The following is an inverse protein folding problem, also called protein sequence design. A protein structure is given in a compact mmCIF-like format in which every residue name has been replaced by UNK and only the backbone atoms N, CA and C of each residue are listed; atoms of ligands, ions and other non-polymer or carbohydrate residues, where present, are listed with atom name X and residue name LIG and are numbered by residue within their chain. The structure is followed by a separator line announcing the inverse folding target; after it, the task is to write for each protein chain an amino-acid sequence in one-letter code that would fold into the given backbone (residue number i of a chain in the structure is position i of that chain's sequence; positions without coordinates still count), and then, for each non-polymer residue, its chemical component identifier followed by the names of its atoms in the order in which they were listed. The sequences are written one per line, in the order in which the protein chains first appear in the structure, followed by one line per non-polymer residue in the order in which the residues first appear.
data_IF_820013785450
#
_entry.id   IF_820013785450
#
_cell.length_a   1.000
_cell.length_b   1.000
_cell.length_c   1.000
_cell.angle_alpha   90.00
_cell.angle_beta   90.00
_cell.angle_gamma   90.00
#
_symmetry.space_group_name_H-M   'P 1'
#
loop_
_entity.id
_entity.type
_entity.pdbx_description
1 polymer ?
#
# COMPACT_ATOMS: atom_id res chain seq x y z
N UNK A 1 18.12 -6.28 15.53
CA UNK A 1 17.30 -6.71 14.44
C UNK A 1 16.80 -5.27 14.88
N UNK A 2 17.07 -4.13 13.88
CA UNK A 2 16.32 -3.03 14.16
C UNK A 2 14.77 -2.97 13.86
N UNK A 3 14.56 -2.05 15.24
CA UNK A 3 12.99 -2.09 15.11
C UNK A 3 12.29 -1.11 14.13
N UNK A 4 12.09 -1.53 12.98
CA UNK A 4 11.23 -0.40 11.98
C UNK A 4 10.33 -0.16 12.18
N UNK A 5 10.32 1.50 13.10
CA UNK A 5 9.40 2.38 13.97
C UNK A 5 8.68 3.13 12.73
N UNK A 6 7.68 2.22 11.77
CA UNK A 6 6.66 2.99 11.10
C UNK A 6 5.64 3.39 11.94
N UNK A 7 5.74 5.03 12.72
CA UNK A 7 4.62 5.34 13.39
C UNK A 7 3.14 4.90 13.48
N UNK A 8 3.68 4.10 14.55
CA UNK A 8 1.86 3.67 15.51
C UNK A 8 0.61 3.25 13.88
N UNK A 9 1.11 2.56 13.73
CA UNK A 9 0.09 2.13 12.69
C UNK A 9 0.49 0.85 11.63
N UNK A 10 -0.05 -0.13 12.91
CA UNK A 10 0.33 -1.71 12.25
C UNK A 10 -0.02 -1.60 10.78
N UNK A 11 1.13 -2.20 9.89
CA UNK A 11 1.25 -2.60 8.70
C UNK A 11 0.34 -3.84 8.58
N UNK A 12 -0.69 -4.02 7.44
CA UNK A 12 -1.09 -5.26 7.12
C UNK A 12 -0.31 -6.57 7.55
N UNK A 13 -0.82 -7.79 8.28
CA UNK A 13 0.29 -9.52 8.44
C UNK A 13 0.82 -9.72 7.24
N UNK A 14 0.34 -9.38 6.23
CA UNK A 14 0.58 -9.88 5.01
C UNK A 14 2.08 -8.97 3.87
N UNK A 15 1.57 -7.77 4.26
CA UNK A 15 2.56 -6.63 3.97
C UNK A 15 4.18 -6.99 4.92
N UNK A 16 3.93 -7.06 6.32
CA UNK A 16 5.27 -7.13 7.06
C UNK A 16 5.11 -8.70 6.79
N UNK A 17 4.90 -9.95 6.12
CA UNK A 17 5.32 -11.04 5.72
C UNK A 17 6.63 -11.00 4.34
N UNK A 18 5.50 -9.70 3.63
CA UNK A 18 6.11 -9.53 1.82
C UNK A 18 7.57 -8.73 2.07
N UNK A 19 7.42 -8.06 2.89
CA UNK A 19 9.13 -7.00 3.43
C UNK A 19 9.57 -7.73 3.95
N UNK A 20 9.16 -8.38 4.97
CA UNK A 20 10.59 -10.12 5.04
C UNK A 20 10.98 -11.05 5.15
N UNK A 21 9.92 -11.75 3.33
CA UNK A 21 10.47 -12.36 2.49
C UNK A 21 11.09 -11.71 1.60
N UNK A 22 12.03 -12.80 0.50
CA UNK A 22 13.20 -12.60 -0.32
C UNK A 22 12.42 -12.45 -1.47
N UNK A 23 10.82 -12.22 -1.54
CA UNK A 23 10.03 -12.30 -2.96
C UNK A 23 9.53 -10.67 -3.16
N UNK A 24 9.84 -10.00 -2.07
CA UNK A 24 10.08 -8.80 -2.08
C UNK A 24 10.46 -8.25 -3.51
N UNK A 25 10.09 -7.45 -4.52
CA UNK A 25 10.79 -6.95 -6.07
C UNK A 25 11.45 -5.63 -5.29
N UNK A 26 12.66 -5.77 -6.52
CA UNK A 26 14.42 -5.18 -6.03
C UNK A 26 14.10 -3.78 -5.56
N UNK A 27 13.16 -3.13 -6.93
CA UNK A 27 13.14 -2.06 -7.01
C UNK A 27 11.72 -1.23 -5.88
N UNK A 28 10.67 -2.13 -5.13
CA UNK A 28 10.23 -1.80 -4.13
C UNK A 28 10.92 -1.54 -2.96
N UNK A 29 12.16 -2.73 -2.48
CA UNK A 29 13.06 -2.96 -1.31
C UNK A 29 13.31 -1.68 -1.44
N UNK A 30 14.64 -1.41 -2.77
CA UNK A 30 15.14 -0.21 -2.95
C UNK A 30 14.35 1.29 -2.01
N UNK A 31 13.20 1.42 -2.07
CA UNK A 31 12.49 2.35 -1.56
C UNK A 31 12.19 2.34 0.31
N UNK A 32 12.37 0.80 0.51
CA UNK A 32 12.07 0.85 1.80
C UNK A 32 13.81 0.74 2.90
N UNK A 33 13.77 2.25 2.43
CA UNK A 33 15.36 2.36 3.34
C UNK A 33 14.99 2.88 4.66
N UNK A 34 16.04 2.55 5.84
CA UNK A 34 15.46 3.04 7.07
C UNK A 34 16.02 4.26 7.32
N UNK A 35 16.09 5.53 6.14
CA UNK A 35 16.86 6.67 6.61
C UNK A 35 15.98 7.78 5.78
N UNK A 36 15.28 7.18 4.96
CA UNK A 36 14.88 7.98 3.89
C UNK A 36 13.22 7.13 3.48
N UNK A 37 12.80 6.32 3.65
CA UNK A 37 11.43 6.12 3.24
C UNK A 37 10.79 7.03 2.98
N UNK A 38 10.05 7.39 1.70
CA UNK A 38 8.75 8.32 1.03
C UNK A 38 7.86 7.30 1.01
N UNK A 39 7.03 7.33 1.38
CA UNK A 39 5.11 6.37 1.01
C UNK A 39 5.18 6.74 -0.55
N UNK A 40 5.56 7.97 -0.80
CA UNK A 40 4.98 8.38 -2.38
C UNK A 40 6.51 7.31 -3.43
N UNK A 41 7.34 6.95 -3.02
CA UNK A 41 8.40 6.55 -3.51
C UNK A 41 7.85 4.95 -3.69
N UNK A 42 7.45 4.65 -2.36
CA UNK A 42 6.81 3.06 -2.76
C UNK A 42 5.91 2.83 -3.71
N UNK A 43 4.68 3.42 -3.14
CA UNK A 43 3.50 4.07 -4.19
C UNK A 43 3.76 3.18 -5.67
N UNK A 44 4.54 4.68 -6.16
CA UNK A 44 5.20 4.48 -7.38
C UNK A 44 5.82 3.23 -7.68
N UNK A 45 6.71 3.00 -7.00
CA UNK A 45 7.21 1.71 -7.46
C UNK A 45 6.63 0.05 -7.31
N UNK A 46 5.57 0.39 -6.15
CA UNK A 46 4.22 -0.83 -6.62
C UNK A 46 3.83 -0.52 -7.67
N UNK A 47 2.90 0.79 -7.90
CA UNK A 47 2.53 0.85 -9.04
C UNK A 47 3.15 0.56 -10.52
N UNK A 48 4.40 0.73 -10.20
CA UNK A 48 4.94 0.42 -11.93
C UNK A 48 4.98 -0.94 -11.92
N UNK A 49 5.46 -1.64 -10.84
CA UNK A 49 5.66 -3.13 -10.73
C UNK A 49 4.46 -3.97 -11.24
N UNK A 50 3.34 -3.43 -10.85
CA UNK A 50 1.76 -4.05 -10.87
C UNK A 50 1.44 -3.66 -12.79
N UNK A 51 2.04 -2.66 -13.20
CA UNK A 51 1.62 -2.62 -14.44
C UNK A 51 2.57 -3.39 -15.29
N UNK A 52 3.22 -4.49 -15.08
CA UNK A 52 4.15 -5.40 -15.66
C UNK A 52 3.49 -6.53 -15.89
N UNK A 53 3.56 -6.94 -17.20
CA UNK A 53 2.79 -8.21 -17.68
C UNK A 53 3.46 -9.64 -16.88
N UNK A 54 2.21 -10.44 -16.45
CA UNK A 54 3.30 -11.31 -15.36
C UNK A 54 3.84 -10.87 -14.12
N UNK A 55 2.93 -10.04 -12.91
CA UNK A 55 3.14 -10.19 -11.87
C UNK A 55 2.78 -11.50 -11.23
N UNK A 56 3.60 -11.84 -9.93
CA UNK A 56 3.40 -13.33 -9.60
C UNK A 56 2.37 -13.17 -8.72
N UNK A 57 1.39 -13.85 -8.79
CA UNK A 57 0.50 -14.02 -8.17
C UNK A 57 0.57 -13.99 -6.16
N UNK A 58 1.20 -14.93 -6.07
CA UNK A 58 1.75 -15.45 -4.57
C UNK A 58 1.97 -13.65 -3.86
N UNK A 59 2.85 -13.07 -4.09
CA UNK A 59 2.91 -11.60 -4.21
C UNK A 59 2.48 -10.37 -4.53
N UNK A 60 1.31 -10.84 -5.67
CA UNK A 60 0.10 -9.74 -5.87
C UNK A 60 -0.53 -9.07 -4.90
N UNK A 61 -1.57 -9.92 -4.23
CA UNK A 61 -1.98 -9.43 -3.17
C UNK A 61 -1.52 -8.68 -2.33
N UNK A 62 -0.36 -9.09 -1.56
CA UNK A 62 0.67 -8.12 -0.57
C UNK A 62 1.43 -7.05 -1.40
N UNK A 63 1.75 -6.88 -2.46
CA UNK A 63 2.49 -5.98 -2.91
C UNK A 63 0.81 -4.92 -3.41
N UNK A 64 -0.29 -5.10 -3.64
CA UNK A 64 -1.51 -4.23 -4.35
C UNK A 64 -1.78 -3.78 -2.74
N UNK A 65 -1.79 -4.46 -1.60
CA UNK A 65 -2.07 -4.18 -0.23
C UNK A 65 -0.71 -3.16 0.01
N UNK A 66 0.06 -3.26 0.25
CA UNK A 66 1.44 -2.25 0.35
C UNK A 66 1.06 -1.20 -0.56
N UNK A 67 0.90 -1.25 -1.61
CA UNK A 67 0.77 0.36 -2.68
C UNK A 67 -0.73 1.06 -2.13
N UNK A 68 -1.37 0.16 -1.51
CA UNK A 68 -2.94 1.09 -0.96
C UNK A 68 -2.12 1.87 0.17
N UNK A 69 -1.92 0.97 1.17
CA UNK A 69 -0.97 1.57 2.30
C UNK A 69 0.04 3.28 2.16
N UNK A 70 0.92 2.12 1.27
CA UNK A 70 1.47 3.77 0.91
C UNK A 70 0.82 4.94 0.33
N UNK A 71 -0.16 4.57 -0.77
CA UNK A 71 -0.66 5.82 -1.30
C UNK A 71 -1.82 6.78 -0.25
N UNK A 72 -2.18 6.23 1.11
CA UNK A 72 -2.81 6.35 1.83
C UNK A 72 -1.97 7.52 2.85
N UNK A 73 -0.77 7.06 2.96
CA UNK A 73 0.33 7.36 3.64
C UNK A 73 1.37 8.53 2.75
N UNK A 74 1.47 8.30 2.05
CA UNK A 74 2.00 9.25 0.88
C UNK A 74 1.03 10.63 1.36
N UNK A 75 1.88 12.16 1.52
CA UNK A 75 0.79 13.33 2.20
C UNK A 75 0.20 13.57 1.32
N UNK A 76 -0.56 14.56 1.80
CA UNK A 76 -1.89 14.82 2.00
C UNK A 76 -2.36 15.75 0.61
N UNK A 77 -1.54 16.43 -1.09
CA UNK A 77 -1.86 17.21 -1.43
C UNK A 77 -2.13 16.47 -2.83
N UNK A 78 -2.64 15.28 -2.74
CA UNK A 78 -3.17 14.34 -4.03
C UNK A 78 -4.24 13.41 -3.91
N UNK A 79 -4.80 13.76 -2.83
CA UNK A 79 -5.98 12.71 -2.34
C UNK A 79 -7.17 12.05 -2.99
N UNK A 80 -7.59 13.07 -3.84
CA UNK A 80 -8.71 12.65 -4.96
C UNK A 80 -8.14 11.88 -5.69
N UNK A 81 -7.20 11.93 -6.64
CA UNK A 81 -6.79 10.60 -7.30
C UNK A 81 -5.96 9.45 -6.95
N UNK A 82 -5.66 9.60 -5.73
CA UNK A 82 -4.88 8.52 -4.77
C UNK A 82 -6.00 7.67 -4.11
N UNK A 83 -7.74 8.21 -3.80
CA UNK A 83 -8.67 7.40 -3.48
C UNK A 83 -9.20 5.98 -4.51
N UNK A 84 -9.26 6.75 -5.81
CA UNK A 84 -9.74 5.54 -6.29
C UNK A 84 -8.50 4.35 -6.93
N UNK A 85 -7.47 5.05 -6.79
CA UNK A 85 -6.24 4.21 -6.94
C UNK A 85 -5.97 2.53 -6.09
N UNK A 86 -6.36 3.74 -4.78
CA UNK A 86 -6.40 2.81 -3.47
C UNK A 86 -7.69 1.88 -3.85
N UNK A 87 -8.48 2.52 -4.09
CA UNK A 87 -9.59 1.29 -4.26
C UNK A 87 -9.55 0.14 -5.25
N UNK A 88 -8.93 0.43 -6.64
CA UNK A 88 -8.27 -0.69 -6.93
C UNK A 88 -7.21 -1.43 -6.60
N UNK A 89 -6.20 -0.92 -6.17
CA UNK A 89 -5.80 -1.95 -5.04
C UNK A 89 -5.80 -2.25 -4.06
N UNK A 90 -7.10 -2.02 -3.18
CA UNK A 90 -7.78 -3.42 -2.35
C UNK A 90 -8.59 -4.13 -3.10
N UNK A 91 -9.04 -3.59 -3.73
CA UNK A 91 -10.14 -4.68 -5.05
C UNK A 91 -8.85 -5.86 -5.53
N UNK A 92 -7.85 -5.36 -5.90
CA UNK A 92 -6.72 -6.26 -6.61
C UNK A 92 -6.39 -7.31 -5.63
N UNK A 93 -5.93 -6.87 -4.05
CA UNK A 93 -5.68 -7.42 -3.20
C UNK A 93 -6.16 -8.40 -2.66
N UNK A 94 -7.40 -8.14 -2.37
CA UNK A 94 -8.41 -9.12 -2.49
C UNK A 94 -8.91 -10.40 -3.56
N UNK A 95 -8.96 -10.18 -4.89
CA UNK A 95 -8.92 -10.58 -5.75
C UNK A 95 -7.46 -11.71 -5.97
N UNK A 96 -6.44 -11.48 -5.37
CA UNK A 96 -5.14 -12.26 -4.82
C UNK A 96 -4.94 -13.08 -4.02
N UNK A 97 -6.24 -13.20 -2.69
CA UNK A 97 -5.90 -13.65 -2.12
C UNK A 97 -5.81 -13.22 -0.45
N UNK A 98 -5.88 -11.39 -0.44
CA UNK A 98 -5.59 -11.09 0.90
C UNK A 98 -7.56 -11.36 1.49
N UNK A 99 -7.23 -11.29 3.05
CA UNK A 99 -8.38 -11.07 3.66
C UNK A 99 -9.07 -10.19 3.85
N UNK A 100 -10.52 -9.82 3.46
CA UNK A 100 -11.33 -8.83 3.72
C UNK A 100 -11.34 -7.86 5.03
N UNK A 101 -11.06 -8.83 6.28
CA UNK A 101 -10.57 -8.43 7.71
C UNK A 101 -9.13 -7.42 7.71
N UNK A 102 -8.18 -8.03 6.86
CA UNK A 102 -6.87 -7.38 6.89
C UNK A 102 -7.12 -6.15 5.98
N UNK A 103 -7.69 -5.92 5.10
CA UNK A 103 -8.19 -5.22 3.89
C UNK A 103 -8.84 -3.60 4.17
N UNK A 104 -9.98 -3.89 5.34
CA UNK A 104 -10.95 -3.08 5.99
C UNK A 104 -10.44 -2.02 6.57
N UNK A 105 -9.31 -2.20 7.44
CA UNK A 105 -8.93 -0.79 7.89
C UNK A 105 -8.30 0.04 6.88
N UNK A 106 -7.84 -0.28 6.10
CA UNK A 106 -7.42 0.86 4.60
C UNK A 106 -8.11 0.89 4.12
N UNK A 107 -9.23 0.35 3.71
CA UNK A 107 -10.51 0.76 3.16
C UNK A 107 -11.26 1.60 3.64
N UNK A 108 -11.66 1.77 4.81
CA UNK A 108 -12.33 2.62 5.77
C UNK A 108 -11.93 3.49 6.17
N UNK A 109 -10.58 3.77 5.88
CA UNK A 109 -9.42 4.82 5.56
C UNK A 109 -9.58 5.92 4.31
N UNK A 110 -9.49 4.96 3.88
CA UNK A 110 -9.57 5.87 2.11
C UNK A 110 -11.34 6.48 1.92
N UNK A 111 -11.93 5.69 2.53
CA UNK A 111 -13.35 6.06 2.74
C UNK A 111 -13.41 7.98 3.17
N UNK A 112 -13.02 7.55 4.50
CA UNK A 112 -12.73 8.90 5.47
C UNK A 112 -11.81 10.10 4.43
N UNK A 113 -11.34 9.70 4.23
CA UNK A 113 -10.23 10.47 2.96
C UNK A 113 -11.36 11.28 2.06
N UNK A 114 -12.12 10.61 1.82
CA UNK A 114 -13.07 10.67 0.69
C UNK A 114 -14.28 11.48 0.97
N UNK A 115 -14.45 10.85 2.43
CA UNK A 115 -15.73 11.74 2.67
C UNK A 115 -15.49 13.13 3.60
N UNK A 116 -14.34 13.47 3.71
CA UNK A 116 -13.87 14.89 4.73
C UNK A 116 -13.96 16.08 3.62
N UNK A 117 -13.76 15.68 2.12
CA UNK A 117 -14.30 16.09 1.28
C UNK A 117 -14.89 16.71 1.27
N UNK A 118 -16.20 16.69 1.95
CA UNK A 118 -17.51 17.57 1.64
C UNK A 118 -18.24 17.88 2.92
N UNK A 119 -17.40 18.74 3.76
CA UNK A 119 -17.28 19.36 4.61
C UNK A 119 -16.90 20.49 4.58
N UNK A 120 -15.96 20.72 3.61
CA UNK A 120 -15.27 22.32 3.14
C UNK A 120 -15.40 22.67 2.02
N UNK A 121 -16.74 22.68 1.81
CA UNK A 121 -17.46 23.61 0.79
C UNK A 121 -18.24 25.25 1.21
#
# INVERSE_FOLDING_TARGET
MEDFTMKDRALPSSVQALIRSIHLPLAVADCIRPAGTHFTDIAVAVDDYLTRPYVDPEIHGALALMGAYAHLDACEDLVAQRSDRVRQLLDEALRYGIDAEEAAPLRTRAEQYAGNRSDNG
#
